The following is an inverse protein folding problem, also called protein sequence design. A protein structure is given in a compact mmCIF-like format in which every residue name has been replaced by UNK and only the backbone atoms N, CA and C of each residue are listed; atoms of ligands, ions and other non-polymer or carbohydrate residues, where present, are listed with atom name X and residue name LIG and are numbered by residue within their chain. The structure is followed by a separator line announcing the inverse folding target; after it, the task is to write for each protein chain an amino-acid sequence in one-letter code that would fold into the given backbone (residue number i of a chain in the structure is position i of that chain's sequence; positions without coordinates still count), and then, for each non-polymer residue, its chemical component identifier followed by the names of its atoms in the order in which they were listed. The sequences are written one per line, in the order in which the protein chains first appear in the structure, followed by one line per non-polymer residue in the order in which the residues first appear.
data_IF_690016297253
#
_entry.id   IF_690016297253
#
_cell.length_a   1.000
_cell.length_b   1.000
_cell.length_c   1.000
_cell.angle_alpha   90.00
_cell.angle_beta   90.00
_cell.angle_gamma   90.00
#
_symmetry.space_group_name_H-M   'P 1'
#
loop_
_entity.id
_entity.type
_entity.pdbx_description
1 polymer ?
#
# COMPACT_ATOMS: atom_id res chain seq x y z
N UNK A 1 57.17 17.36 21.84
CA UNK A 1 56.32 18.54 21.03
C UNK A 1 56.80 18.80 20.18
N UNK A 2 55.47 18.84 19.20
CA UNK A 2 55.34 19.18 17.44
C UNK A 2 54.92 20.40 17.36
N UNK A 3 55.04 21.63 17.43
CA UNK A 3 54.22 22.38 16.93
C UNK A 3 53.38 22.57 15.31
N UNK A 4 52.58 22.34 15.45
CA UNK A 4 51.63 22.47 14.10
C UNK A 4 51.13 23.93 13.87
N UNK A 5 51.79 24.64 12.71
CA UNK A 5 51.50 26.18 12.95
C UNK A 5 50.39 25.97 11.89
N UNK A 6 49.01 26.81 12.15
CA UNK A 6 47.97 27.00 11.65
C UNK A 6 48.05 28.16 10.44
N UNK A 7 48.10 27.84 9.41
CA UNK A 7 47.87 28.82 8.13
C UNK A 7 47.07 28.98 7.38
N UNK A 8 45.75 30.20 7.98
CA UNK A 8 44.70 30.38 6.82
C UNK A 8 45.20 31.35 6.24
N UNK A 9 44.89 31.57 5.03
CA UNK A 9 44.37 32.88 4.21
C UNK A 9 44.57 32.21 2.20
N UNK A 10 42.96 32.19 2.28
CA UNK A 10 42.87 32.67 0.97
C UNK A 10 42.20 32.05 -0.05
N UNK A 11 41.44 31.85 -1.06
CA UNK A 11 41.09 32.82 -2.36
C UNK A 11 39.34 32.34 -1.96
N UNK A 12 38.77 33.14 -1.53
CA UNK A 12 37.12 33.22 -2.25
C UNK A 12 37.24 33.39 -3.81
N UNK A 13 36.20 32.25 -4.53
CA UNK A 13 36.19 32.63 -5.72
C UNK A 13 35.20 31.65 -6.31
N UNK A 14 33.85 32.28 -6.55
CA UNK A 14 33.03 32.06 -7.32
C UNK A 14 32.02 30.91 -7.58
N UNK A 15 30.95 31.78 -7.15
CA UNK A 15 30.05 31.34 -7.66
C UNK A 15 29.26 31.04 -9.30
N UNK A 16 28.52 30.25 -9.59
CA UNK A 16 27.97 30.15 -10.84
C UNK A 16 28.00 28.76 -11.35
N UNK A 17 27.24 27.98 -11.19
CA UNK A 17 26.65 27.18 -12.08
C UNK A 17 25.00 26.35 -12.30
N UNK A 18 24.09 27.70 -12.42
CA UNK A 18 22.93 27.24 -12.96
C UNK A 18 23.39 27.92 -14.06
N UNK A 19 22.56 27.18 -15.28
CA UNK A 19 21.77 26.90 -16.32
C UNK A 19 21.90 25.34 -17.58
N UNK A 20 21.69 24.25 -16.92
CA UNK A 20 21.59 23.68 -18.08
C UNK A 20 19.65 23.44 -18.30
N UNK A 21 19.42 24.59 -19.54
CA UNK A 21 18.28 24.89 -19.70
C UNK A 21 18.49 23.68 -21.16
N UNK A 22 18.36 22.49 -21.01
CA UNK A 22 17.67 21.94 -22.11
C UNK A 22 16.43 22.39 -22.91
N UNK A 23 16.60 23.51 -23.81
CA UNK A 23 15.32 23.83 -24.86
C UNK A 23 14.72 22.51 -25.17
N UNK A 24 13.42 22.21 -24.86
CA UNK A 24 12.71 20.90 -26.14
C UNK A 24 11.53 22.18 -26.44
N UNK A 25 11.46 22.51 -27.43
CA UNK A 25 10.56 22.95 -28.62
C UNK A 25 9.42 21.71 -28.77
N UNK A 26 7.85 21.72 -27.78
CA UNK A 26 7.10 21.49 -28.03
C UNK A 26 5.92 22.43 -28.07
N UNK A 27 5.46 22.52 -29.63
CA UNK A 27 4.59 23.38 -29.73
C UNK A 27 3.11 23.72 -29.00
N UNK A 28 2.74 25.12 -28.21
CA UNK A 28 1.62 24.49 -28.02
C UNK A 28 0.50 24.72 -29.39
N UNK A 29 -0.51 23.71 -29.00
CA UNK A 29 -1.68 24.01 -29.89
C UNK A 29 -2.70 23.93 -28.98
N UNK A 30 -3.15 25.08 -28.68
CA UNK A 30 -4.93 25.36 -28.60
C UNK A 30 -5.51 24.71 -29.22
N UNK A 31 -6.43 23.67 -29.10
CA UNK A 31 -7.97 23.46 -30.08
C UNK A 31 -8.59 22.84 -28.98
N UNK A 32 -9.67 24.17 -28.62
CA UNK A 32 -11.33 23.73 -28.77
C UNK A 32 -11.91 22.76 -27.49
N UNK A 33 -12.20 23.34 -26.56
CA UNK A 33 -13.27 22.59 -25.55
C UNK A 33 -13.93 22.52 -26.11
N UNK A 34 -14.17 20.84 -25.98
CA UNK A 34 -15.71 20.17 -26.33
C UNK A 34 -16.11 20.50 -24.66
N UNK A 35 -17.93 20.90 -24.98
CA UNK A 35 -18.19 20.82 -23.42
C UNK A 35 -18.81 19.63 -23.04
N UNK A 36 -18.15 19.38 -21.71
CA UNK A 36 -18.36 18.24 -21.02
C UNK A 36 -19.94 17.96 -20.46
N UNK A 37 -20.36 17.33 -21.45
CA UNK A 37 -21.83 16.53 -21.38
C UNK A 37 -21.92 15.71 -19.68
N UNK A 38 -22.08 16.81 -18.48
CA UNK A 38 -22.17 16.74 -17.27
C UNK A 38 -23.27 15.24 -17.45
N UNK A 39 -22.97 13.95 -17.48
CA UNK A 39 -23.66 12.80 -17.21
C UNK A 39 -23.14 12.70 -15.68
N UNK A 40 -24.46 13.07 -15.20
CA UNK A 40 -24.80 12.53 -13.72
C UNK A 40 -24.67 10.79 -13.75
N UNK A 41 -23.60 10.12 -13.28
CA UNK A 41 -23.17 9.03 -12.58
C UNK A 41 -24.45 8.84 -11.45
N UNK A 42 -25.32 8.53 -11.69
CA UNK A 42 -26.60 7.55 -10.81
C UNK A 42 -25.61 7.09 -9.92
N UNK A 43 -24.95 6.82 -8.76
CA UNK A 43 -24.39 6.38 -8.13
C UNK A 43 -25.62 5.22 -6.94
N UNK A 44 -26.28 4.47 -7.76
CA UNK A 44 -27.10 3.89 -7.11
C UNK A 44 -26.50 3.12 -5.74
N UNK A 45 -26.06 3.73 -4.75
CA UNK A 45 -25.95 2.94 -3.42
C UNK A 45 -26.73 1.86 -3.18
N UNK A 46 -26.16 0.63 -3.95
CA UNK A 46 -26.76 -0.90 -3.65
C UNK A 46 -26.55 -1.21 -2.41
N UNK A 47 -27.71 -1.54 -1.21
CA UNK A 47 -27.41 -1.61 0.28
C UNK A 47 -27.18 -2.73 -0.20
N UNK A 48 -26.57 -3.79 -0.71
CA UNK A 48 -26.43 -5.51 -0.40
C UNK A 48 -25.74 -5.67 0.60
N UNK A 49 -26.20 -6.02 1.98
CA UNK A 49 -25.11 -6.69 2.86
C UNK A 49 -24.10 -7.60 2.14
N UNK A 50 -23.48 -7.08 1.92
CA UNK A 50 -22.23 -8.03 1.42
C UNK A 50 -22.78 -10.09 2.37
N UNK A 51 -22.77 -10.54 1.31
CA UNK A 51 -22.77 -12.23 1.34
C UNK A 51 -21.94 -12.81 1.15
N UNK A 52 -20.68 -12.86 2.26
CA UNK A 52 -19.36 -13.13 2.76
C UNK A 52 -19.29 -14.63 2.64
N UNK A 53 -19.89 -15.24 1.67
CA UNK A 53 -19.99 -16.44 1.46
C UNK A 53 -18.76 -17.24 1.04
N UNK A 54 -17.91 -17.24 2.15
CA UNK A 54 -16.89 -18.20 1.39
C UNK A 54 -16.90 -19.83 0.83
N UNK A 55 -16.44 -19.58 -0.72
CA UNK A 55 -16.56 -20.62 -1.58
C UNK A 55 -15.74 -22.37 -1.24
N UNK A 56 -14.84 -21.95 -0.40
CA UNK A 56 -13.89 -22.97 0.47
C UNK A 56 -14.36 -23.07 1.86
N UNK A 57 -13.77 -23.95 2.35
CA UNK A 57 -13.37 -23.89 3.61
C UNK A 57 -12.03 -22.76 4.34
N UNK A 58 -12.30 -22.07 5.31
CA UNK A 58 -11.88 -20.95 5.81
C UNK A 58 -10.19 -21.24 5.72
N UNK A 59 -8.97 -21.17 5.50
CA UNK A 59 -7.47 -20.98 6.03
C UNK A 59 -7.79 -21.02 6.88
N UNK A 60 -7.00 -21.74 7.81
CA UNK A 60 -6.45 -22.17 9.18
C UNK A 60 -5.06 -21.22 9.04
N UNK A 61 -5.38 -20.01 9.45
CA UNK A 61 -4.30 -18.81 9.90
C UNK A 61 -3.91 -19.28 11.35
N UNK A 62 -2.25 -19.30 11.27
CA UNK A 62 -1.51 -19.21 12.70
C UNK A 62 -2.01 -18.01 13.59
N UNK A 63 -2.48 -18.23 14.57
CA UNK A 63 -2.80 -16.75 15.56
C UNK A 63 -1.55 -15.92 15.87
N UNK A 64 -0.09 -16.32 15.42
CA UNK A 64 1.34 -15.75 16.73
C UNK A 64 1.96 -16.13 16.12
N UNK A 65 3.14 -15.20 15.69
CA UNK A 65 4.78 -15.69 15.50
C UNK A 65 5.56 -14.73 15.89
N UNK A 66 7.00 -14.78 15.89
CA UNK A 66 8.36 -14.02 15.81
C UNK A 66 8.03 -13.39 14.61
N UNK A 67 7.98 -13.32 13.36
CA UNK A 67 7.92 -12.80 12.19
C UNK A 67 6.77 -12.66 11.44
N UNK A 68 6.35 -12.08 10.26
CA UNK A 68 5.36 -11.64 9.91
C UNK A 68 4.92 -12.76 8.66
N UNK A 69 5.73 -13.57 8.15
CA UNK A 69 5.83 -14.47 7.14
C UNK A 69 5.18 -15.75 8.05
N UNK A 70 5.18 -15.88 9.39
CA UNK A 70 4.84 -17.38 10.05
C UNK A 70 3.44 -16.78 10.22
N UNK A 71 2.64 -15.94 10.28
CA UNK A 71 1.06 -15.76 10.11
C UNK A 71 0.40 -15.94 8.64
N UNK A 72 1.43 -16.11 7.88
CA UNK A 72 0.74 -15.98 6.21
C UNK A 72 0.08 -17.57 6.14
N UNK A 73 -0.68 -18.36 5.84
CA UNK A 73 -0.83 -19.60 5.44
C UNK A 73 -0.53 -20.50 4.12
N UNK A 74 -0.64 -21.38 3.90
CA UNK A 74 -0.01 -21.99 2.68
C UNK A 74 -0.89 -21.59 1.62
N UNK A 75 -0.05 -21.05 0.56
CA UNK A 75 -0.57 -20.59 -0.28
C UNK A 75 -1.59 -19.34 -0.34
N UNK A 76 -0.72 -18.44 0.30
CA UNK A 76 -1.05 -17.05 0.66
C UNK A 76 0.42 -16.25 0.29
N UNK A 77 -0.02 -15.01 -0.45
CA UNK A 77 0.95 -14.40 -0.42
C UNK A 77 0.76 -12.64 0.08
N UNK A 78 1.11 -11.92 0.35
CA UNK A 78 1.11 -10.70 0.91
C UNK A 78 0.73 -9.65 0.04
N UNK A 79 -0.01 -8.96 -0.68
CA UNK A 79 -0.59 -8.27 -1.66
C UNK A 79 -0.85 -6.91 -1.50
N UNK A 80 -1.14 -6.40 -0.10
CA UNK A 80 -1.19 -5.08 0.74
C UNK A 80 -0.35 -4.93 2.22
N UNK A 81 0.10 -4.06 2.04
CA UNK A 81 0.64 -3.80 3.89
C UNK A 81 0.19 -2.54 4.34
N UNK A 82 0.39 -2.36 5.62
CA UNK A 82 0.04 -1.18 6.35
C UNK A 82 0.54 -1.21 7.72
N UNK A 83 1.93 -0.43 8.34
CA UNK A 83 2.41 -0.17 9.25
C UNK A 83 2.05 1.07 10.54
N UNK A 84 1.51 0.76 11.75
CA UNK A 84 1.26 1.88 12.49
C UNK A 84 0.95 1.87 14.17
N UNK A 85 0.69 2.36 14.88
CA UNK A 85 0.57 1.92 16.55
C UNK A 85 -1.03 1.97 16.52
N UNK A 86 -1.59 1.29 16.17
CA UNK A 86 -3.34 1.07 16.48
C UNK A 86 -3.92 0.89 17.89
N UNK A 87 -3.27 0.14 18.79
CA UNK A 87 -3.40 0.20 19.79
C UNK A 87 -2.83 1.59 20.86
N UNK A 88 -1.82 2.01 20.29
CA UNK A 88 -1.30 3.39 21.27
C UNK A 88 -0.04 2.67 22.37
N UNK A 89 0.68 1.83 22.16
CA UNK A 89 1.53 1.11 22.89
C UNK A 89 2.97 1.45 22.73
N UNK A 90 2.88 2.18 21.88
CA UNK A 90 4.34 2.58 20.87
C UNK A 90 5.42 1.62 20.12
N UNK A 91 4.26 0.37 20.09
CA UNK A 91 4.79 -0.52 18.95
C UNK A 91 4.28 -0.63 17.44
N UNK A 92 5.64 -1.02 16.80
CA UNK A 92 4.27 -0.88 14.94
C UNK A 92 3.69 -2.15 14.65
N UNK A 93 2.39 -1.96 15.05
CA UNK A 93 1.28 -3.15 14.95
C UNK A 93 1.13 -3.04 12.87
N UNK A 94 0.80 -4.34 12.48
CA UNK A 94 0.60 -4.39 10.32
C UNK A 94 -1.18 -4.55 10.61
N UNK A 95 -1.66 -3.69 9.42
CA UNK A 95 -2.35 -4.75 8.64
C UNK A 95 -1.86 -5.27 7.42
N UNK A 96 -2.68 -6.57 7.13
CA UNK A 96 -2.10 -7.44 6.05
C UNK A 96 -3.11 -7.60 4.86
N UNK A 97 -3.18 -7.66 3.65
CA UNK A 97 -4.12 -8.26 2.88
C UNK A 97 -3.62 -8.90 1.99
N UNK A 98 -3.94 -10.09 1.88
CA UNK A 98 -3.59 -11.90 1.37
C UNK A 98 -4.22 -11.58 0.09
N UNK A 99 -3.44 -12.48 -0.57
CA UNK A 99 -3.96 -12.64 -2.21
C UNK A 99 -3.60 -14.25 -2.17
N UNK A 100 -4.42 -15.39 -2.48
CA UNK A 100 -4.51 -16.48 -2.77
C UNK A 100 -3.92 -16.85 -4.06
N UNK A 101 -2.56 -17.49 -3.67
CA UNK A 101 -1.74 -17.91 -4.95
C UNK A 101 -2.32 -18.90 -6.09
N UNK A 102 -3.27 -19.74 -5.68
CA UNK A 102 -4.52 -20.67 -6.27
C UNK A 102 -5.02 -20.31 -6.70
N UNK A 103 -5.95 -19.62 -6.59
CA UNK A 103 -7.41 -18.97 -6.69
C UNK A 103 -7.31 -17.07 -6.63
N UNK A 104 -6.79 -16.77 -7.58
CA UNK A 104 -6.45 -14.98 -7.36
C UNK A 104 -7.91 -14.68 -7.60
N UNK A 105 -9.04 -14.98 -8.21
CA UNK A 105 -10.56 -14.55 -7.36
C UNK A 105 -11.24 -14.55 -6.72
N UNK A 106 -10.56 -15.56 -5.39
CA UNK A 106 -10.86 -15.46 -4.05
C UNK A 106 -10.99 -14.49 -3.48
N UNK A 107 -11.94 -14.32 -2.50
CA UNK A 107 -11.71 -13.36 -1.62
C UNK A 107 -10.46 -12.71 -0.74
N UNK A 108 -9.94 -11.34 -0.48
CA UNK A 108 -8.56 -11.41 -0.12
C UNK A 108 -9.20 -11.11 1.12
N UNK A 109 -8.58 -12.01 2.28
CA UNK A 109 -8.43 -12.08 3.57
C UNK A 109 -7.75 -10.91 4.15
N UNK A 110 -8.53 -9.89 4.78
CA UNK A 110 -7.07 -8.70 5.88
C UNK A 110 -7.16 -9.28 6.94
N UNK A 111 -5.77 -8.97 7.48
CA UNK A 111 -5.47 -9.27 8.92
C UNK A 111 -5.38 -7.94 9.70
N UNK A 112 -5.88 -7.48 10.81
CA UNK A 112 -5.12 -7.01 12.18
C UNK A 112 -3.95 -8.17 12.67
N UNK A 113 -2.70 -6.97 13.16
CA UNK A 113 -1.72 -7.63 13.25
C UNK A 113 -1.22 -6.97 14.47
N UNK A 114 -1.35 -6.89 15.45
CA UNK A 114 -0.22 -6.71 16.99
C UNK A 114 0.63 -7.22 17.27
N UNK A 115 1.32 -5.69 17.65
CA UNK A 115 3.23 -6.58 18.26
C UNK A 115 3.07 -6.43 19.50
N UNK A 116 3.34 -7.81 20.09
CA UNK A 116 3.75 -7.71 21.33
C UNK A 116 4.83 -8.14 21.61
N UNK A 117 5.61 -7.57 21.91
CA UNK A 117 7.07 -7.35 22.49
C UNK A 117 7.53 -7.67 21.19
N UNK A 118 8.38 -9.08 21.27
CA UNK A 118 9.08 -9.29 20.02
C UNK A 118 8.81 -9.92 19.24
N UNK A 119 7.64 -10.61 19.29
CA UNK A 119 6.44 -11.42 18.62
C UNK A 119 5.21 -10.23 17.99
N UNK A 120 4.15 -11.24 17.20
CA UNK A 120 3.19 -10.68 16.63
C UNK A 120 2.25 -11.91 16.65
N UNK A 121 0.59 -10.70 17.28
CA UNK A 121 -0.54 -11.46 17.15
C UNK A 121 -1.24 -11.64 15.69
N UNK A 122 -2.30 -12.32 15.70
CA UNK A 122 -3.42 -11.90 15.17
C UNK A 122 -4.72 -11.72 15.55
N UNK A 123 -5.17 -10.34 15.87
CA UNK A 123 -6.25 -9.28 16.65
C UNK A 123 -7.46 -9.96 16.06
N UNK A 124 -7.70 -9.61 14.79
CA UNK A 124 -8.95 -9.72 13.83
C UNK A 124 -8.01 -10.06 12.36
N UNK A 125 -9.83 -10.80 11.70
CA UNK A 125 -9.50 -10.74 10.59
C UNK A 125 -10.89 -10.70 9.56
N UNK A 126 -10.69 -10.33 8.68
CA UNK A 126 -12.07 -10.22 7.44
C UNK A 126 -11.88 -10.76 6.01
N UNK A 127 -12.96 -10.91 5.63
CA UNK A 127 -12.85 -10.99 4.06
C UNK A 127 -13.77 -10.32 3.23
N UNK A 128 -14.21 -9.28 3.88
CA UNK A 128 -14.94 -8.20 3.17
C UNK A 128 -14.48 -6.69 3.20
N UNK A 129 -13.46 -6.55 3.70
CA UNK A 129 -12.82 -5.40 3.41
C UNK A 129 -12.37 -4.86 2.20
N UNK A 130 -11.51 -6.06 1.47
CA UNK A 130 -10.97 -5.81 0.13
C UNK A 130 -11.66 -6.87 -0.82
N UNK A 131 -12.52 -6.29 -1.95
CA UNK A 131 -12.55 -7.36 -3.14
C UNK A 131 -11.70 -8.07 -3.71
N UNK A 132 -12.10 -9.52 -4.10
CA UNK A 132 -10.92 -10.25 -4.83
C UNK A 132 -10.33 -8.88 -6.21
N UNK A 133 -9.11 -9.19 -6.00
CA UNK A 133 -8.11 -8.66 -7.07
C UNK A 133 -7.93 -9.16 -8.86
N UNK A 134 -8.55 -10.34 -9.04
CA UNK A 134 -9.22 -10.76 -10.50
C UNK A 134 -10.38 -10.88 -10.48
N UNK A 135 -10.59 -10.89 -11.57
CA UNK A 135 -12.09 -11.40 -11.98
C UNK A 135 -12.53 -12.68 -12.35
N UNK A 136 -13.35 -13.65 -12.52
CA UNK A 136 -13.47 -14.49 -12.99
C UNK A 136 -12.77 -15.20 -14.77
N UNK A 137 -12.67 -13.49 -15.16
CA UNK A 137 -12.41 -13.56 -16.68
C UNK A 137 -10.69 -13.04 -16.97
N UNK A 138 -10.35 -13.58 -15.75
CA UNK A 138 -8.52 -13.43 -15.64
C UNK A 138 -8.26 -12.07 -15.54
N UNK A 139 -9.36 -10.79 -15.49
CA UNK A 139 -8.79 -9.38 -15.82
C UNK A 139 -8.51 -9.04 -14.09
N UNK A 140 -7.27 -8.27 -13.68
CA UNK A 140 -7.50 -7.25 -12.86
C UNK A 140 -8.98 -6.32 -12.66
N UNK A 141 -9.06 -6.23 -11.26
CA UNK A 141 -9.75 -5.51 -10.48
C UNK A 141 -9.07 -3.74 -10.91
N UNK A 142 -9.76 -2.98 -11.47
CA UNK A 142 -8.76 -1.94 -11.57
C UNK A 142 -8.99 -0.66 -10.77
N UNK A 143 -9.78 -1.02 -9.07
CA UNK A 143 -10.26 0.10 -8.26
C UNK A 143 -9.17 0.68 -7.35
N UNK A 144 -9.25 1.77 -7.39
CA UNK A 144 -8.05 2.08 -6.80
C UNK A 144 -8.25 1.26 -4.93
N UNK A 145 -7.21 0.92 -4.66
CA UNK A 145 -7.13 0.39 -3.39
C UNK A 145 -5.79 1.03 -2.34
N UNK A 146 -6.27 1.04 -1.33
CA UNK A 146 -5.49 1.51 -0.37
C UNK A 146 -5.61 0.89 0.97
N UNK A 147 -4.48 0.66 1.84
CA UNK A 147 -4.81 0.36 3.20
C UNK A 147 -3.92 0.96 4.15
N UNK A 148 -4.39 1.70 5.23
CA UNK A 148 -3.55 2.65 6.08
C UNK A 148 -3.70 2.87 7.75
N UNK A 149 -2.94 3.02 8.31
CA UNK A 149 -3.20 2.93 9.77
C UNK A 149 -3.02 4.34 10.20
N UNK A 150 -4.09 4.85 10.69
CA UNK A 150 -3.73 6.38 11.23
C UNK A 150 -3.20 6.54 12.91
#
# INVERSE_FOLDING_TARGET
MINKAITITGVLALALCSICACRNEKNQQTIDTVPVVKTKVDTVSVNTKPDTKLEYPEPDFPTSGNKIEELIPQYFDIDMEASGDLNHDGLEDKVLVLINTRDTTALRPTLVVLKVGDAYSVDAKSFAVIEPKYREDGYQNYDFEDVTID
#
